data_IF_932315417012
#
_entry.id   IF_932315417012
#
_cell.length_a   1.000
_cell.length_b   1.000
_cell.length_c   1.000
_cell.angle_alpha   90.00
_cell.angle_beta   90.00
_cell.angle_gamma   90.00
#
_symmetry.space_group_name_H-M   'P 1'
#
loop_
_entity.id
_entity.type
_entity.pdbx_description
1 polymer ?
#
# COMPACT_ATOMS: atom_id res chain seq x y z
N UNK A 1 -16.44 -4.35 -15.18
CA UNK A 1 -15.53 -3.51 -15.23
C UNK A 1 -14.87 -3.91 -16.14
N UNK A 2 -14.36 -3.61 -17.17
CA UNK A 2 -13.18 -4.35 -18.17
C UNK A 2 -11.53 -3.80 -17.30
N UNK A 3 -10.84 -4.26 -18.06
CA UNK A 3 -8.98 -4.01 -17.18
C UNK A 3 -8.68 -2.23 -17.90
N UNK A 4 -9.90 -2.18 -19.18
CA UNK A 4 -9.19 -0.63 -19.76
C UNK A 4 -10.32 0.82 -18.84
N UNK A 5 -11.29 0.23 -18.28
CA UNK A 5 -12.09 0.91 -17.54
C UNK A 5 -11.54 1.06 -16.39
N UNK A 6 -10.53 0.83 -15.74
CA UNK A 6 -9.71 0.94 -14.37
C UNK A 6 -8.82 2.07 -14.79
N UNK A 7 -8.33 2.37 -15.50
CA UNK A 7 -7.29 3.39 -16.32
C UNK A 7 -8.19 4.83 -17.08
N UNK A 8 -8.99 5.15 -17.16
CA UNK A 8 -9.82 5.57 -18.09
C UNK A 8 -9.82 6.54 -16.86
N UNK A 9 -9.51 7.78 -17.41
CA UNK A 9 -9.40 8.95 -17.00
C UNK A 9 -11.42 9.73 -17.54
N UNK A 10 -12.09 10.10 -15.94
CA UNK A 10 -13.03 10.07 -16.51
C UNK A 10 -13.56 11.50 -16.23
N UNK A 11 -13.08 12.19 -15.60
CA UNK A 11 -13.15 14.20 -14.90
C UNK A 11 -12.11 14.72 -14.09
N UNK A 12 -12.03 15.85 -14.22
CA UNK A 12 -10.92 16.72 -13.79
C UNK A 12 -11.55 17.43 -12.75
N UNK A 13 -10.72 17.34 -11.63
CA UNK A 13 -10.64 18.01 -10.40
C UNK A 13 -9.92 18.91 -10.11
N UNK A 14 -10.63 20.23 -10.03
CA UNK A 14 -9.80 21.94 -9.73
C UNK A 14 -9.55 22.01 -8.36
N UNK A 15 -8.61 22.43 -8.27
CA UNK A 15 -8.61 22.85 -6.55
C UNK A 15 -8.73 24.09 -6.69
N UNK A 16 -8.88 24.98 -5.48
CA UNK A 16 -9.20 25.89 -5.09
C UNK A 16 -7.78 27.34 -4.12
N UNK A 17 -8.15 28.08 -5.00
CA UNK A 17 -6.60 29.30 -5.25
C UNK A 17 -6.54 29.37 -3.63
N UNK A 18 -5.22 29.07 -3.35
CA UNK A 18 -4.67 29.56 -1.99
C UNK A 18 -4.32 27.94 -1.53
N UNK A 19 -4.73 27.05 -1.70
CA UNK A 19 -4.85 25.70 -1.53
C UNK A 19 -3.67 24.74 -2.53
N UNK A 20 -3.40 23.66 -2.02
CA UNK A 20 -2.38 22.30 -3.31
C UNK A 20 -0.94 22.96 -2.69
N UNK A 21 -0.73 23.29 -1.80
CA UNK A 21 0.76 24.12 -1.35
C UNK A 21 1.46 22.55 -0.97
N UNK A 22 0.42 22.00 -0.15
CA UNK A 22 1.07 20.21 0.73
C UNK A 22 1.15 19.70 -0.63
N UNK A 23 0.40 19.56 -1.85
CA UNK A 23 0.46 18.38 -3.10
C UNK A 23 1.76 19.46 -3.89
N UNK A 24 2.12 20.31 -4.00
CA UNK A 24 3.68 20.51 -4.69
C UNK A 24 4.45 20.45 -3.63
N UNK A 25 4.20 20.57 -3.00
CA UNK A 25 5.59 20.20 -1.78
C UNK A 25 5.75 18.49 -1.39
N UNK A 26 5.02 17.59 -2.01
CA UNK A 26 5.47 16.41 -2.24
C UNK A 26 4.14 15.52 -1.27
N UNK A 27 3.15 15.81 -0.52
CA UNK A 27 1.69 15.42 -0.55
C UNK A 27 1.24 14.50 -1.62
N UNK A 28 0.69 13.71 -1.27
CA UNK A 28 -0.49 12.61 -2.28
C UNK A 28 -1.74 12.59 -2.17
N UNK A 29 -2.45 13.42 -1.22
CA UNK A 29 -3.54 13.79 -0.88
C UNK A 29 -4.35 15.07 -0.89
N UNK A 30 -5.01 15.18 -1.46
CA UNK A 30 -6.65 16.11 -2.11
C UNK A 30 -7.64 16.11 -0.87
N UNK A 31 -7.77 17.23 -0.01
CA UNK A 31 -8.85 17.07 0.40
C UNK A 31 -10.13 17.45 -0.09
N UNK A 32 -11.51 17.12 0.77
CA UNK A 32 -12.85 17.26 -0.32
C UNK A 32 -13.01 19.18 -0.05
N UNK A 33 -12.41 19.45 1.21
CA UNK A 33 -12.20 21.10 1.60
C UNK A 33 -11.68 22.33 0.65
N UNK A 34 -10.42 21.76 0.25
CA UNK A 34 -9.85 21.70 -1.15
C UNK A 34 -10.45 21.69 -2.61
N UNK A 35 -11.20 21.75 -2.64
CA UNK A 35 -11.94 21.31 -4.28
C UNK A 35 -12.81 22.27 -4.34
N UNK A 36 -12.44 23.00 -5.62
CA UNK A 36 -13.70 24.20 -6.33
C UNK A 36 -14.27 23.49 -7.10
N UNK A 37 -14.32 22.51 -7.93
CA UNK A 37 -15.04 22.28 -9.22
C UNK A 37 -14.63 21.02 -9.64
N UNK A 38 -15.21 19.99 -10.28
CA UNK A 38 -15.18 18.80 -10.51
C UNK A 38 -16.07 19.29 -11.82
N UNK A 39 -15.23 18.67 -13.54
CA UNK A 39 -16.18 18.73 -14.57
C UNK A 39 -15.54 17.14 -15.26
N UNK A 40 -16.77 16.60 -16.02
CA UNK A 40 -16.53 14.98 -16.49
C UNK A 40 -17.95 13.85 -15.50
N UNK A 41 -18.12 13.05 -16.08
CA UNK A 41 -19.01 12.54 -15.29
C UNK A 41 -17.88 11.17 -14.39
N UNK A 42 -18.24 11.40 -13.24
CA UNK A 42 -17.57 9.91 -12.55
C UNK A 42 -17.76 9.26 -11.58
N UNK A 43 -17.40 8.30 -11.00
CA UNK A 43 -17.78 7.24 -9.66
C UNK A 43 -16.54 7.73 -8.58
N UNK A 44 -16.96 7.25 -7.83
CA UNK A 44 -16.06 7.04 -6.69
C UNK A 44 -15.20 5.79 -6.54
N UNK A 45 -13.81 6.06 -6.82
CA UNK A 45 -12.78 5.13 -7.26
C UNK A 45 -11.99 5.26 -8.54
N UNK A 46 -12.67 6.32 -9.44
CA UNK A 46 -12.24 6.12 -10.59
C UNK A 46 -10.94 7.47 -10.88
N UNK A 47 -10.33 7.21 -11.54
CA UNK A 47 -8.91 8.40 -11.93
C UNK A 47 -9.43 9.18 -12.55
N UNK A 48 -8.86 10.02 -11.99
CA UNK A 48 -9.37 11.55 -12.41
C UNK A 48 -8.20 12.39 -12.61
N UNK A 49 -7.97 13.53 -13.66
CA UNK A 49 -6.87 14.22 -13.29
C UNK A 49 -7.38 15.77 -12.47
N UNK A 50 -5.59 15.81 -11.83
CA UNK A 50 -6.06 17.08 -11.10
C UNK A 50 -5.65 18.32 -11.39
N UNK A 51 -6.17 19.24 -11.24
CA UNK A 51 -5.54 20.81 -11.93
C UNK A 51 -5.74 21.56 -10.61
N UNK A 52 -4.67 22.56 -10.84
CA UNK A 52 -4.70 23.99 -9.83
C UNK A 52 -5.58 25.02 -10.21
N UNK A 53 -6.10 26.33 -9.44
CA UNK A 53 -7.05 27.45 -9.88
C UNK A 53 -6.73 27.81 -11.29
N UNK A 54 -5.58 27.51 -11.69
CA UNK A 54 -5.62 28.36 -13.09
C UNK A 54 -5.83 27.40 -13.91
N UNK A 55 -5.48 26.06 -13.65
CA UNK A 55 -6.05 25.12 -14.65
C UNK A 55 -4.22 24.59 -15.24
N UNK A 56 -3.22 24.08 -14.31
CA UNK A 56 -2.08 23.52 -14.30
C UNK A 56 -2.29 21.87 -14.01
N UNK A 57 -2.06 21.35 -14.74
CA UNK A 57 -2.23 20.10 -14.34
C UNK A 57 -1.36 19.43 -13.12
N UNK A 58 -1.31 19.10 -12.10
CA UNK A 58 -1.41 18.28 -10.61
C UNK A 58 -0.87 16.95 -10.74
N UNK A 59 -1.51 16.46 -11.56
CA UNK A 59 -0.90 14.71 -12.03
C UNK A 59 -2.62 14.32 -11.84
N UNK A 60 -2.22 12.73 -11.55
CA UNK A 60 -3.48 12.03 -11.49
C UNK A 60 -3.61 11.11 -10.49
N UNK A 61 -5.03 11.04 -10.31
CA UNK A 61 -5.62 10.56 -8.67
C UNK A 61 -6.59 9.57 -8.71
N UNK A 62 -7.31 9.03 -7.62
CA UNK A 62 -8.06 8.31 -7.51
C UNK A 62 -9.13 9.18 -6.66
N UNK A 63 -10.65 9.47 -7.29
CA UNK A 63 -11.63 10.03 -6.30
C UNK A 63 -12.35 9.60 -5.28
N UNK A 64 -13.08 10.17 -4.88
CA UNK A 64 -13.66 9.35 -3.75
C UNK A 64 -14.36 10.48 -2.71
N UNK A 65 -15.35 11.10 -3.01
CA UNK A 65 -15.80 11.78 -2.32
C UNK A 65 -16.98 11.46 -0.78
N UNK A 66 -16.93 10.07 -0.52
CA UNK A 66 -17.24 9.70 0.76
C UNK A 66 -16.00 9.48 2.15
N UNK A 67 -14.82 9.76 1.49
CA UNK A 67 -13.88 10.13 2.15
C UNK A 67 -13.44 11.53 2.13
N UNK A 68 -13.07 12.16 3.71
CA UNK A 68 -12.22 13.32 3.44
C UNK A 68 -11.54 13.76 2.87
N UNK A 69 -10.50 12.41 2.45
CA UNK A 69 -9.30 12.03 1.41
C UNK A 69 -9.96 12.05 0.18
N UNK A 70 -10.66 13.29 -0.61
CA UNK A 70 -11.22 13.17 -1.69
C UNK A 70 -10.33 12.44 -3.15
N UNK A 71 -9.09 13.18 -3.04
CA UNK A 71 -8.20 13.15 -4.62
C UNK A 71 -7.04 11.95 -3.39
N UNK A 72 -6.67 10.72 -4.14
CA UNK A 72 -5.11 10.04 -3.61
C UNK A 72 -4.50 10.06 -4.81
N UNK A 73 -3.53 11.04 -4.95
CA UNK A 73 -2.69 11.15 -6.31
C UNK A 73 -1.63 9.73 -6.45
N UNK A 74 -2.08 9.23 -7.32
CA UNK A 74 -1.23 8.09 -7.98
C UNK A 74 0.25 8.47 -8.83
N UNK A 75 -0.18 9.63 -9.77
CA UNK A 75 1.30 10.10 -10.31
C UNK A 75 1.38 12.04 -10.11
N UNK A 76 1.98 12.04 -9.79
CA UNK A 76 2.16 14.06 -10.13
C UNK A 76 2.82 14.25 -11.07
N UNK A 77 3.17 13.43 -12.13
CA UNK A 77 3.55 13.85 -13.52
C UNK A 77 1.90 14.17 -14.45
N UNK A 78 2.02 15.38 -15.42
CA UNK A 78 0.54 16.07 -15.83
C UNK A 78 0.86 14.64 -17.04
N UNK A 79 1.54 14.29 -17.71
CA UNK A 79 1.60 13.65 -18.77
C UNK A 79 2.15 11.97 -18.36
N UNK A 80 1.56 11.34 -17.51
CA UNK A 80 1.80 9.89 -16.81
C UNK A 80 0.65 9.40 -17.45
N UNK A 81 1.02 8.16 -18.21
CA UNK A 81 -0.32 7.12 -18.61
C UNK A 81 -0.39 6.47 -18.02
N UNK A 82 -1.34 6.19 -16.97
CA UNK A 82 -1.43 5.32 -16.30
C UNK A 82 -2.11 3.71 -16.89
N UNK A 83 -1.31 2.80 -16.96
CA UNK A 83 -1.44 1.56 -17.39
C UNK A 83 -1.01 0.31 -16.57
N UNK A 84 -0.98 -0.55 -17.14
CA UNK A 84 -0.49 -2.03 -16.64
C UNK A 84 1.45 -1.96 -16.08
N UNK A 85 1.64 -0.89 -17.36
CA UNK A 85 3.14 -0.71 -17.17
C UNK A 85 3.36 0.24 -16.46
N UNK A 86 3.28 1.36 -15.91
CA UNK A 86 2.51 2.04 -14.85
C UNK A 86 2.77 1.63 -13.56
N UNK A 87 1.47 0.50 -12.99
CA UNK A 87 1.48 -0.17 -11.96
C UNK A 87 2.98 -1.09 -11.50
N UNK A 88 3.36 -1.95 -13.19
CA UNK A 88 4.43 -2.45 -12.97
C UNK A 88 5.73 -1.96 -12.22
N UNK A 89 5.48 -0.82 -13.25
CA UNK A 89 7.06 -0.16 -12.58
C UNK A 89 6.91 0.44 -11.30
N UNK A 90 5.88 0.95 -10.80
CA UNK A 90 5.38 1.28 -9.38
C UNK A 90 6.15 -0.49 -8.46
N UNK A 91 5.18 -1.17 -8.52
CA UNK A 91 5.84 -2.90 -8.50
C UNK A 91 7.66 -2.94 -7.82
N UNK A 92 7.37 -2.88 -9.15
CA UNK A 92 9.09 -3.65 -9.41
C UNK A 92 10.10 -2.40 -8.65
N UNK A 93 9.93 -1.14 -8.69
CA UNK A 93 10.34 0.18 -8.06
C UNK A 93 10.42 -0.53 -6.64
N UNK A 94 9.30 -0.65 -5.80
CA UNK A 94 9.10 -0.38 -4.80
C UNK A 94 9.50 -2.39 -4.07
N UNK A 95 10.00 -3.01 -4.90
CA UNK A 95 10.63 -4.57 -4.73
C UNK A 95 12.27 -4.29 -4.87
N UNK A 96 12.77 -3.25 -5.73
CA UNK A 96 13.98 -3.54 -6.04
C UNK A 96 14.62 -2.41 -4.79
N UNK A 97 13.80 -1.39 -4.58
CA UNK A 97 14.08 -0.80 -3.20
C UNK A 97 14.23 -1.44 -1.89
N UNK A 98 13.25 -2.51 -1.59
CA UNK A 98 13.25 -3.85 -0.91
C UNK A 98 14.80 -4.34 -0.52
N UNK A 99 14.85 -4.81 -2.17
CA UNK A 99 16.01 -5.68 -2.27
C UNK A 99 17.52 -4.72 -1.76
N UNK A 100 17.56 -3.26 -1.80
CA UNK A 100 18.33 -2.77 -1.48
C UNK A 100 19.00 -2.46 -0.17
N UNK A 101 17.89 -2.03 0.50
CA UNK A 101 18.01 -1.80 1.80
C UNK A 101 17.46 -2.64 3.53
N UNK A 102 16.70 -3.75 2.51
CA UNK A 102 16.29 -4.83 3.66
C UNK A 102 16.29 -5.82 3.64
N UNK A 103 16.52 -6.86 4.34
CA UNK A 103 16.39 -8.49 4.21
C UNK A 103 15.01 -8.30 3.49
N UNK A 104 15.27 -9.05 2.44
CA UNK A 104 13.81 -9.26 1.85
C UNK A 104 13.20 -10.89 2.56
N UNK A 105 13.57 -11.97 3.09
CA UNK A 105 13.09 -13.24 3.76
C UNK A 105 11.83 -13.24 4.28
N UNK A 106 11.42 -11.58 5.04
CA UNK A 106 10.44 -11.29 5.21
C UNK A 106 10.35 -10.06 5.67
N UNK A 107 8.96 -9.04 4.96
CA UNK A 107 9.63 -7.62 4.38
C UNK A 107 8.02 -6.95 4.54
N UNK A 108 8.15 -5.80 4.61
CA UNK A 108 6.96 -4.54 4.00
C UNK A 108 7.12 -4.97 2.70
N UNK A 109 6.82 -5.09 1.71
CA UNK A 109 6.86 -4.80 -0.17
C UNK A 109 6.59 -3.68 -0.65
N UNK A 110 4.97 -3.17 -0.76
CA UNK A 110 4.57 -1.89 -0.84
C UNK A 110 4.45 -1.34 0.87
N UNK A 111 4.12 -0.18 0.83
CA UNK A 111 3.77 0.95 1.67
C UNK A 111 3.33 2.14 1.32
N UNK A 112 2.08 1.93 0.80
CA UNK A 112 1.38 3.26 0.43
C UNK A 112 1.76 4.05 -0.47
N UNK A 113 1.61 5.45 0.40
CA UNK A 113 2.01 6.59 -0.41
C UNK A 113 3.91 6.60 -0.94
N UNK A 114 4.58 5.83 -0.24
CA UNK A 114 5.94 5.75 0.42
C UNK A 114 6.59 5.20 -1.29
N UNK A 115 5.55 4.01 -1.81
CA UNK A 115 5.95 3.85 -2.67
C UNK A 115 4.77 4.30 -3.84
N UNK A 116 4.21 5.74 -3.70
CA UNK A 116 3.17 5.81 -4.85
C UNK A 116 2.23 4.79 -5.52
N UNK A 117 1.43 4.26 -4.13
CA UNK A 117 0.35 3.17 -4.76
C UNK A 117 -0.16 3.27 -3.56
N UNK A 118 -0.82 4.39 -3.75
CA UNK A 118 -1.15 5.23 -2.20
C UNK A 118 -2.57 4.17 -1.72
N UNK A 119 -2.32 4.08 -0.20
CA UNK A 119 -4.10 3.10 0.59
C UNK A 119 -3.51 1.73 0.31
N UNK A 120 -2.49 0.81 -0.06
CA UNK A 120 -2.26 -0.43 -0.53
C UNK A 120 -1.22 -0.76 0.49
N UNK A 121 -0.83 -1.73 1.62
CA UNK A 121 0.21 -2.48 1.89
C UNK A 121 0.11 -3.72 1.60
N UNK A 122 1.68 -4.52 1.22
CA UNK A 122 1.75 -5.60 0.84
C UNK A 122 2.97 -6.15 1.86
N UNK A 123 2.67 -7.17 2.69
CA UNK A 123 3.77 -7.53 3.61
C UNK A 123 3.93 -8.67 3.06
N UNK A 124 5.28 -9.28 2.85
CA UNK A 124 5.73 -10.40 2.76
C UNK A 124 6.49 -11.40 4.03
N UNK A 125 5.59 -12.45 4.13
CA UNK A 125 6.27 -13.38 5.62
C UNK A 125 6.78 -14.59 4.64
N UNK A 126 7.97 -14.90 4.50
CA UNK A 126 8.53 -16.35 4.50
C UNK A 126 7.82 -15.90 2.53
N UNK A 127 7.10 -17.18 2.04
CA UNK A 127 6.57 -17.43 0.98
C UNK A 127 5.35 -17.31 1.09
N UNK A 128 4.63 -16.30 2.12
CA UNK A 128 2.99 -15.57 1.90
C UNK A 128 2.95 -14.19 2.04
N UNK A 129 2.39 -13.55 1.47
CA UNK A 129 1.76 -12.03 0.97
C UNK A 129 0.46 -12.33 1.97
N UNK A 130 0.73 -11.05 2.49
CA UNK A 130 -1.04 -10.33 3.32
C UNK A 130 -1.03 -9.10 2.70
N UNK A 131 -1.93 -8.50 1.97
CA UNK A 131 -2.02 -7.18 1.34
C UNK A 131 -3.37 -6.62 2.19
N UNK A 132 -3.57 -5.40 2.49
CA UNK A 132 -4.54 -4.56 3.17
C UNK A 132 -4.68 -3.38 2.01
N UNK A 133 -5.93 -3.28 2.00
CA UNK A 133 -6.33 -1.93 0.82
C UNK A 133 -7.46 -1.11 1.49
N UNK A 134 -6.78 -0.27 1.91
CA UNK A 134 -7.91 0.99 2.71
C UNK A 134 -7.93 2.12 1.80
N UNK A 135 -8.03 1.93 0.83
CA UNK A 135 -8.86 3.25 -0.22
C UNK A 135 -9.55 2.26 -1.89
N UNK A 136 -10.62 3.02 -1.80
CA UNK A 136 -11.68 2.43 -2.90
C UNK A 136 -10.92 2.19 -4.60
N UNK A 137 -10.13 3.45 -5.12
CA UNK A 137 -9.36 3.45 -6.55
C UNK A 137 -8.58 2.43 -6.53
N UNK A 138 -7.59 2.48 -5.39
CA UNK A 138 -6.54 1.13 -5.15
C UNK A 138 -7.29 -0.29 -5.06
N UNK A 139 -8.11 -0.02 -4.37
CA UNK A 139 -8.75 -1.56 -3.99
C UNK A 139 -9.55 -2.07 -5.07
N UNK A 140 -9.94 -1.23 -6.37
CA UNK A 140 -10.08 -1.29 -7.55
C UNK A 140 -8.96 -2.28 -8.41
N UNK A 141 -8.00 -1.53 -8.07
CA UNK A 141 -6.04 -2.10 -8.78
C UNK A 141 -5.69 -2.88 -8.02
N UNK A 142 -5.85 -3.43 -6.94
CA UNK A 142 -5.34 -4.38 -6.41
C UNK A 142 -5.36 -5.86 -7.10
N UNK A 143 -6.15 -6.40 -7.78
CA UNK A 143 -5.65 -7.28 -8.88
C UNK A 143 -4.96 -7.08 -9.35
N UNK A 144 -4.45 -6.22 -9.97
CA UNK A 144 -3.43 -5.78 -11.06
C UNK A 144 -2.54 -5.76 -10.38
N UNK A 145 -2.26 -5.09 -9.40
CA UNK A 145 -0.83 -4.72 -8.68
C UNK A 145 -0.38 -6.11 -7.67
N UNK A 146 -1.17 -6.94 -7.35
CA UNK A 146 -0.81 -8.35 -7.30
C UNK A 146 -0.47 -9.49 -8.06
N UNK A 147 -1.36 -9.62 -9.68
CA UNK A 147 -0.73 -9.98 -10.63
C UNK A 147 1.04 -9.67 -10.87
N UNK A 148 1.27 -8.21 -11.38
CA UNK A 148 2.37 -7.53 -11.39
C UNK A 148 3.30 -7.94 -10.14
N UNK A 149 3.21 -7.84 -9.05
CA UNK A 149 3.75 -8.31 -7.86
C UNK A 149 4.13 -9.58 -8.07
N UNK A 150 3.29 -10.40 -8.10
CA UNK A 150 3.88 -12.17 -8.52
C UNK A 150 4.73 -12.35 -9.75
N UNK A 151 4.31 -11.82 -10.48
CA UNK A 151 4.97 -11.64 -12.07
C UNK A 151 6.60 -11.14 -11.53
N UNK A 152 6.49 -10.03 -10.60
CA UNK A 152 8.33 -9.40 -10.62
C UNK A 152 9.17 -10.15 -9.54
N UNK A 153 8.31 -10.60 -8.08
CA UNK A 153 8.78 -11.39 -7.49
C UNK A 153 9.43 -13.34 -8.09
N UNK A 154 8.78 -13.64 -9.12
CA UNK A 154 8.99 -14.99 -9.94
C UNK A 154 10.15 -14.64 -10.24
N UNK A 155 10.34 -13.57 -11.45
CA UNK A 155 11.54 -13.11 -12.01
C UNK A 155 12.97 -13.29 -11.30
N UNK A 156 12.30 -12.97 -10.02
CA UNK A 156 13.76 -13.33 -8.87
C UNK A 156 13.90 -14.56 -8.01
N UNK A 157 13.07 -15.60 -8.66
CA UNK A 157 13.02 -16.76 -7.95
C UNK A 157 11.81 -16.92 -6.98
N UNK A 158 11.46 -16.20 -6.58
CA UNK A 158 10.88 -16.00 -5.53
C UNK A 158 9.41 -16.31 -5.65
N UNK A 159 9.42 -17.96 -4.59
CA UNK A 159 7.82 -18.59 -5.04
C UNK A 159 7.20 -18.17 -3.75
N UNK A 160 5.68 -17.84 -4.43
CA UNK A 160 4.60 -17.26 -3.61
C UNK A 160 3.34 -18.39 -3.55
N UNK A 161 3.06 -19.37 -2.14
CA UNK A 161 2.59 -20.56 -1.72
C UNK A 161 0.96 -19.44 -2.00
N UNK A 162 0.56 -18.51 -1.31
CA UNK A 162 -0.56 -17.91 -1.35
C UNK A 162 -0.26 -16.08 -1.32
N UNK A 163 -1.97 -15.81 -1.10
CA UNK A 163 -1.91 -14.48 -0.58
C UNK A 163 -3.48 -14.32 -0.08
N UNK A 164 -3.29 -13.69 1.54
CA UNK A 164 -4.22 -13.56 2.53
C UNK A 164 -4.73 -12.20 2.49
N UNK A 165 -5.89 -11.84 2.95
CA UNK A 165 -6.33 -10.10 2.97
C UNK A 165 -6.51 -9.86 4.02
N UNK A 166 -5.65 -8.56 4.08
CA UNK A 166 -6.37 -7.98 5.67
C UNK A 166 -6.84 -6.94 5.73
N UNK A 167 -8.10 -6.84 4.81
CA UNK A 167 -8.62 -5.27 4.00
C UNK A 167 -9.70 -5.23 5.65
N UNK A 168 -9.92 -5.48 6.72
CA UNK A 168 -10.44 -5.21 8.03
C UNK A 168 -10.72 -4.56 9.18
N UNK A 169 -9.68 -3.13 8.60
CA UNK A 169 -9.23 -1.84 9.38
C UNK A 169 -10.67 -1.03 9.06
N UNK A 170 -11.07 0.04 10.40
CA UNK A 170 -12.54 0.75 10.54
C UNK A 170 -12.33 2.06 9.16
N UNK A 171 -11.22 2.22 8.56
CA UNK A 171 -10.89 3.26 7.91
C UNK A 171 -11.91 2.62 6.25
N UNK A 172 -11.91 1.83 5.88
CA UNK A 172 -12.53 1.10 4.48
C UNK A 172 -14.48 1.38 4.85
N UNK A 173 -14.59 1.88 5.83
CA UNK A 173 -16.22 1.95 5.89
C UNK A 173 -16.30 3.51 5.70
N UNK A 174 -15.25 4.32 5.73
CA UNK A 174 -15.03 5.63 5.75
C UNK A 174 -15.12 5.74 4.45
N UNK A 175 -14.31 5.03 3.47
CA UNK A 175 -14.02 4.92 2.04
C UNK A 175 -14.99 4.43 1.56
N UNK A 176 -16.27 4.10 1.73
CA UNK A 176 -17.83 3.54 1.30
C UNK A 176 -17.53 1.81 1.13
N UNK A 177 -16.37 1.23 1.78
CA UNK A 177 -15.99 -0.23 1.21
C UNK A 177 -16.42 -0.90 2.50
N UNK A 178 -16.53 -1.95 2.47
CA UNK A 178 -17.20 -2.93 3.07
C UNK A 178 -15.26 -3.65 3.92
N UNK A 179 -15.53 -3.81 4.99
CA UNK A 179 -14.12 -4.80 5.71
C UNK A 179 -13.77 -6.34 5.38
N UNK A 180 -13.24 -6.29 4.91
CA UNK A 180 -13.06 -8.04 4.17
C UNK A 180 -11.60 -8.73 4.88
N UNK A 181 -11.79 -9.97 5.22
CA UNK A 181 -10.88 -10.73 6.18
C UNK A 181 -11.01 -12.25 5.04
N UNK A 182 -9.89 -12.55 4.47
CA UNK A 182 -9.64 -13.96 3.91
C UNK A 182 -8.70 -14.28 3.00
N UNK A 183 -9.07 -15.45 2.05
CA UNK A 183 -7.56 -15.46 0.90
C UNK A 183 -8.10 -15.34 -0.02
N UNK A 184 -6.73 -14.90 -1.03
CA UNK A 184 -7.19 -14.82 -2.13
C UNK A 184 -6.19 -15.91 -3.18
N UNK A 185 -7.32 -16.69 -3.74
CA UNK A 185 -7.32 -17.91 -4.63
C UNK A 185 -7.77 -18.97 -3.19
N UNK A 186 -6.49 -19.77 -3.85
CA UNK A 186 -6.43 -21.14 -2.93
C UNK A 186 -6.27 -21.00 -1.04
N UNK A 187 -7.09 -21.50 -0.56
CA UNK A 187 -6.63 -21.47 0.69
C UNK A 187 -5.44 -22.10 1.28
N UNK A 188 -4.61 -21.55 2.39
CA UNK A 188 -3.60 -22.32 2.90
C UNK A 188 -3.50 -22.36 4.51
N UNK A 189 -2.14 -22.67 5.17
CA UNK A 189 -2.00 -22.57 6.59
C UNK A 189 -1.76 -21.38 6.89
N UNK A 190 -2.51 -20.44 7.37
CA UNK A 190 -2.03 -18.85 8.04
C UNK A 190 -0.79 -19.17 8.64
N UNK A 191 -0.75 -20.54 9.59
CA UNK A 191 0.42 -19.88 10.68
C UNK A 191 1.99 -20.29 9.72
N UNK A 192 2.92 -18.88 9.43
CA UNK A 192 3.74 -18.94 8.90
C UNK A 192 4.72 -19.14 9.38
N UNK A 193 6.27 -19.90 9.08
CA UNK A 193 7.41 -19.83 9.76
C UNK A 193 8.51 -18.76 9.17
N UNK A 194 8.90 -17.85 10.18
CA UNK A 194 9.42 -16.91 10.03
C UNK A 194 10.94 -16.53 10.36
N UNK A 195 11.61 -16.65 9.68
CA UNK A 195 13.13 -16.33 10.38
C UNK A 195 13.58 -14.96 10.37
N UNK A 196 13.91 -14.40 11.70
CA UNK A 196 14.64 -13.04 11.55
C UNK A 196 15.38 -12.71 12.90
N UNK A 197 16.07 -12.00 12.21
CA UNK A 197 18.00 -11.70 13.04
C UNK A 197 18.33 -13.30 13.79
N UNK A 198 18.11 -14.71 12.99
CA UNK A 198 18.19 -15.54 13.69
C UNK A 198 17.58 -16.09 14.31
N UNK A 199 16.28 -15.60 14.72
CA UNK A 199 15.20 -16.63 15.30
C UNK A 199 14.52 -16.58 14.60
N UNK A 200 13.81 -17.96 15.27
CA UNK A 200 12.23 -18.68 14.24
C UNK A 200 11.14 -18.10 14.78
N UNK A 201 10.34 -17.14 14.28
CA UNK A 201 9.16 -17.32 14.60
C UNK A 201 8.01 -17.59 14.23
N UNK A 202 6.79 -18.01 14.48
CA UNK A 202 5.71 -18.66 13.88
C UNK A 202 4.71 -17.21 14.23
N UNK A 203 4.32 -16.73 12.89
CA UNK A 203 3.36 -15.76 12.33
C UNK A 203 2.09 -16.11 12.20
N UNK A 204 1.27 -15.43 12.55
CA UNK A 204 -0.59 -16.25 12.20
C UNK A 204 -0.89 -14.86 11.31
N UNK A 205 -1.22 -15.13 9.87
CA UNK A 205 -1.13 -13.94 9.51
C UNK A 205 -2.75 -13.43 9.17
N UNK A 206 -3.50 -14.78 9.87
CA UNK A 206 -5.31 -14.76 9.69
C UNK A 206 -5.43 -13.51 10.82
N UNK A 207 -4.88 -14.34 12.38
CA UNK A 207 -5.32 -13.84 13.73
C UNK A 207 -4.48 -12.74 14.49
N UNK A 208 -3.10 -12.85 13.74
CA UNK A 208 -1.74 -12.01 14.29
C UNK A 208 -2.09 -10.33 14.14
N UNK A 209 -1.76 -9.63 15.03
CA UNK A 209 -1.33 -8.39 14.96
C UNK A 209 -0.87 -7.39 13.67
N UNK A 210 -1.69 -6.54 13.08
CA UNK A 210 -1.90 -5.62 12.22
C UNK A 210 -1.87 -6.98 11.03
N UNK A 211 -0.92 -6.83 9.74
CA UNK A 211 -0.59 -7.67 9.06
C UNK A 211 0.22 -9.03 9.19
N UNK A 212 -0.46 -9.42 10.33
CA UNK A 212 0.69 -10.87 11.46
C UNK A 212 1.61 -10.51 12.18
N UNK A 213 2.35 -9.70 12.15
CA UNK A 213 3.73 -9.94 12.51
C UNK A 213 4.22 -8.16 12.45
N UNK A 214 4.91 -7.62 13.49
CA UNK A 214 5.23 -6.28 13.34
C UNK A 214 7.07 -6.12 12.74
N UNK A 215 6.72 -5.69 11.64
CA UNK A 215 8.16 -6.32 10.73
C UNK A 215 8.92 -4.77 10.64
N UNK A 216 8.38 -3.64 11.18
CA UNK A 216 8.91 -2.47 11.39
C UNK A 216 9.87 -2.64 12.54
N UNK A 217 9.72 -3.36 13.29
CA UNK A 217 10.35 -3.68 14.95
C UNK A 217 11.71 -4.62 14.80
N UNK A 218 12.16 -5.14 13.24
CA UNK A 218 13.19 -6.02 13.13
C UNK A 218 14.37 -5.50 13.71
N UNK A 219 14.89 -4.11 13.30
CA UNK A 219 15.98 -3.70 13.68
C UNK A 219 15.93 -3.34 15.39
N UNK A 220 14.48 -3.33 16.01
CA UNK A 220 14.74 -2.68 17.06
C UNK A 220 14.68 -4.09 17.89
N UNK A 221 14.46 -5.14 17.60
CA UNK A 221 14.59 -6.73 18.43
C UNK A 221 15.93 -6.97 18.27
N UNK A 222 16.42 -6.60 17.10
CA UNK A 222 17.95 -6.88 16.79
C UNK A 222 19.23 -5.71 18.25
N UNK A 223 18.52 -4.91 18.31
CA UNK A 223 19.34 -4.13 19.10
C UNK A 223 19.62 -4.27 20.44
N UNK A 224 18.21 -4.69 20.89
CA UNK A 224 18.08 -5.27 22.49
C UNK A 224 18.89 -6.55 22.61
N UNK A 225 18.99 -7.65 21.37
CA UNK A 225 20.02 -8.71 21.70
C UNK A 225 21.04 -8.30 21.53
N UNK A 226 21.56 -7.41 20.74
CA UNK A 226 22.84 -7.22 20.96
C UNK A 226 23.28 -6.56 22.15
N UNK A 227 22.54 -5.15 22.74
CA UNK A 227 22.26 -5.15 23.90
C UNK A 227 22.45 -6.05 25.26
N UNK A 228 21.88 -6.90 24.91
CA UNK A 228 21.92 -8.08 25.78
C UNK A 228 22.79 -8.52 26.10
N UNK A 229 23.68 -9.26 24.88
CA UNK A 229 25.13 -9.75 24.75
C UNK A 229 25.56 -9.00 25.35
N UNK A 230 26.34 -7.58 25.11
CA UNK A 230 27.09 -7.04 25.80
C UNK A 230 26.98 -6.79 26.87
N UNK A 231 25.70 -6.33 27.64
CA UNK A 231 25.48 -6.14 28.95
C UNK A 231 25.57 -7.10 29.98
N UNK A 232 25.09 -8.51 29.33
CA UNK A 232 24.77 -9.65 30.44
C UNK A 232 23.42 -9.56 31.08
N UNK A 233 22.51 -8.76 30.93
CA UNK A 233 21.41 -8.86 31.79
C UNK A 233 21.13 -9.81 32.76
N UNK A 234 21.02 -9.92 34.11
CA UNK A 234 20.51 -11.22 34.80
C UNK A 234 18.73 -10.95 34.73
N UNK A 235 18.75 -10.07 34.39
CA UNK A 235 16.97 -9.78 34.23
C UNK A 235 16.43 -8.73 33.25
N UNK A 236 15.63 -9.04 32.64
CA UNK A 236 14.76 -8.19 31.71
C UNK A 236 13.00 -7.97 32.10
N UNK A 237 13.09 -7.25 31.82
CA UNK A 237 11.46 -6.41 31.67
C UNK A 237 11.11 -6.25 30.54
N UNK A 238 9.71 -6.90 29.67
CA UNK A 238 9.30 -6.18 28.56
C UNK A 238 8.04 -5.77 29.38
N UNK A 239 7.22 -4.33 28.89
CA UNK A 239 5.96 -3.66 29.20
C UNK A 239 4.98 -3.94 28.73
N UNK A 240 5.24 -4.29 27.51
CA UNK A 240 3.66 -4.56 26.61
C UNK A 240 3.62 -5.88 25.90
N UNK A 241 3.99 -6.78 26.41
CA UNK A 241 4.11 -8.20 26.01
C UNK A 241 2.25 -8.86 26.31
#
# INVERSE_FOLDING_TARGET
MTKDDLYRETACVRIKKGTGRSLKAGSAWIYDNEIDTITGEYENGDLVRAEDFDGYPLGHGFINLQSRLAVRMLSRKRDAIINDDFIEMRVRNAWEYRKATVDTSSCRIIFGEADFLPGIVVDKFSDVLVVESLALGIDRLKPVILEKLMAVLSEDHIHIRGIYERSDARVRLQEGMERFKGFIGEPFDTKVEITENGVRYLVDVEDGQKTGFFLDQKYNRLAIQELCRRIKPKRVLDCFT
#
